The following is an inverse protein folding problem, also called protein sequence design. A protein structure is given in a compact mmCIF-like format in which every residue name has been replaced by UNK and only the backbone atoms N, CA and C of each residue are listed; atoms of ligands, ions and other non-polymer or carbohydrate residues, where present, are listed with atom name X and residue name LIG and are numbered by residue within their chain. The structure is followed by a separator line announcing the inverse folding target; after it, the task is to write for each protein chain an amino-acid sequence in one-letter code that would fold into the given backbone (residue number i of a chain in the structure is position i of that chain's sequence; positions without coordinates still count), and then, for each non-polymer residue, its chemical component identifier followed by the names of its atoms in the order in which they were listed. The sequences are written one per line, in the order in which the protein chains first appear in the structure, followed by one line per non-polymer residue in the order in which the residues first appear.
data_IF_311996138149
#
_entry.id   IF_311996138149
#
_cell.length_a   1.000
_cell.length_b   1.000
_cell.length_c   1.000
_cell.angle_alpha   90.00
_cell.angle_beta   90.00
_cell.angle_gamma   90.00
#
_symmetry.space_group_name_H-M   'P 1'
#
loop_
_entity.id
_entity.type
_entity.pdbx_description
1 polymer ?
#
# COMPACT_ATOMS: atom_id res chain seq x y z
N UNK A 1 33.19 0.61 -1.39
CA UNK A 1 33.09 0.69 0.02
C UNK A 1 33.57 1.58 1.01
N UNK A 2 33.58 2.85 0.67
CA UNK A 2 34.37 3.82 1.34
C UNK A 2 32.92 4.11 2.46
N UNK A 3 31.73 4.21 2.00
CA UNK A 3 30.64 4.75 3.19
C UNK A 3 30.51 3.78 4.13
N UNK A 4 31.03 2.17 3.78
CA UNK A 4 30.40 1.14 4.83
C UNK A 4 31.82 1.06 5.63
N UNK A 5 33.13 1.44 4.98
CA UNK A 5 34.68 1.37 6.13
C UNK A 5 33.99 2.21 7.10
N UNK A 6 33.79 3.45 6.44
CA UNK A 6 33.68 4.95 7.06
C UNK A 6 32.46 4.12 8.35
N UNK A 7 31.06 3.58 8.52
CA UNK A 7 30.20 3.58 9.01
C UNK A 7 30.80 2.17 10.03
N UNK A 8 31.67 1.49 9.66
CA UNK A 8 32.49 0.34 10.62
C UNK A 8 33.08 0.89 11.86
N UNK A 9 33.36 2.01 11.68
CA UNK A 9 33.68 3.34 12.93
C UNK A 9 32.85 3.19 13.91
N UNK A 10 31.75 3.22 13.79
CA UNK A 10 30.74 3.31 15.00
C UNK A 10 29.26 2.47 15.02
N UNK A 11 29.55 1.97 13.98
CA UNK A 11 28.49 0.61 13.56
C UNK A 11 28.86 -0.33 13.66
N UNK A 12 28.09 -1.15 14.77
CA UNK A 12 28.63 -3.11 14.49
C UNK A 12 29.23 -3.71 13.23
N UNK A 13 30.12 -4.45 12.86
CA UNK A 13 30.38 -4.81 11.76
C UNK A 13 29.24 -5.08 10.69
N UNK A 14 28.63 -6.58 11.67
CA UNK A 14 27.24 -6.87 10.32
C UNK A 14 26.53 -5.67 10.00
N UNK A 15 26.08 -4.67 10.26
CA UNK A 15 25.53 -3.22 10.46
C UNK A 15 25.62 -2.82 9.13
N UNK A 16 27.21 -2.66 9.52
CA UNK A 16 27.92 -1.60 8.51
C UNK A 16 28.27 -2.16 6.91
N UNK A 17 28.32 -3.81 6.88
CA UNK A 17 28.48 -4.21 5.59
C UNK A 17 27.07 -5.79 5.07
N UNK A 18 26.11 -4.92 6.00
CA UNK A 18 24.74 -5.73 5.27
C UNK A 18 24.45 -5.26 4.41
N UNK A 19 24.13 -6.50 3.48
CA UNK A 19 23.46 -6.14 2.05
C UNK A 19 22.52 -5.55 1.88
N UNK A 20 22.80 -4.17 1.09
CA UNK A 20 21.50 -3.61 0.02
C UNK A 20 19.80 -4.23 0.58
N UNK A 21 19.30 -3.82 1.52
CA UNK A 21 17.50 -4.64 1.25
C UNK A 21 17.09 -3.20 0.64
N UNK A 22 16.12 -3.31 -0.33
CA UNK A 22 15.52 -2.19 -1.03
C UNK A 22 14.47 -1.37 0.51
N UNK A 23 13.77 -0.62 0.23
CA UNK A 23 13.05 -0.07 1.02
C UNK A 23 11.62 -0.60 0.40
N UNK A 24 11.57 -2.03 0.78
CA UNK A 24 10.15 -2.71 0.17
C UNK A 24 8.92 -2.32 1.09
N UNK A 25 8.31 -1.37 0.66
CA UNK A 25 7.01 -0.80 1.66
C UNK A 25 5.94 -2.67 1.15
N UNK A 26 5.31 -3.16 2.07
CA UNK A 26 4.72 -4.39 2.13
C UNK A 26 3.38 -4.35 2.17
N UNK A 27 3.07 -3.08 1.02
CA UNK A 27 1.88 -2.77 0.77
C UNK A 27 0.73 -3.37 0.65
N UNK A 28 0.73 -5.06 -0.40
CA UNK A 28 0.25 -6.02 -1.01
C UNK A 28 -0.13 -6.74 0.63
N UNK A 29 0.56 -6.84 1.84
CA UNK A 29 0.35 -7.64 2.57
C UNK A 29 -0.58 -6.52 3.42
N UNK A 30 -0.38 -5.03 3.80
CA UNK A 30 -1.12 -3.97 4.36
C UNK A 30 -2.54 -3.92 4.18
N UNK A 31 -2.41 -3.84 2.69
CA UNK A 31 -3.80 -3.90 2.12
C UNK A 31 -4.59 -5.15 2.48
N UNK A 32 -4.41 -6.16 2.85
CA UNK A 32 -4.98 -7.79 3.03
C UNK A 32 -5.63 -7.64 4.54
N UNK A 33 -4.79 -7.20 5.17
CA UNK A 33 -4.50 -7.35 6.73
C UNK A 33 -5.82 -6.21 7.25
N UNK A 34 -7.04 -6.50 7.86
CA UNK A 34 -7.83 -5.68 8.61
C UNK A 34 -7.08 -4.78 9.35
N UNK A 35 -6.31 -5.06 10.11
CA UNK A 35 -5.74 -4.05 11.26
C UNK A 35 -5.51 -2.79 10.33
N UNK A 36 -5.17 -2.93 8.86
CA UNK A 36 -4.59 -1.65 8.12
C UNK A 36 -5.48 -1.04 6.79
N UNK A 37 -6.16 -2.07 6.78
CA UNK A 37 -7.27 -1.42 5.30
C UNK A 37 -8.14 -0.71 5.52
N UNK A 38 -8.51 0.19 6.66
CA UNK A 38 -9.74 0.19 7.20
C UNK A 38 -9.80 1.77 6.04
N UNK A 39 -9.24 2.44 5.97
CA UNK A 39 -9.14 3.29 4.54
C UNK A 39 -9.47 3.18 3.35
N UNK A 40 -8.96 2.15 3.04
CA UNK A 40 -9.42 1.29 2.11
C UNK A 40 -11.09 0.70 2.00
N UNK A 41 -11.42 0.20 3.28
CA UNK A 41 -12.67 -0.26 2.90
C UNK A 41 -13.44 1.39 3.20
N UNK A 42 -13.52 2.58 3.68
CA UNK A 42 -13.90 3.60 3.91
C UNK A 42 -14.01 4.59 2.21
N UNK A 43 -12.95 4.65 1.67
CA UNK A 43 -12.88 5.04 -0.03
C UNK A 43 -13.94 3.89 -0.68
N UNK A 44 -13.89 2.80 -0.14
CA UNK A 44 -14.78 2.16 -1.28
C UNK A 44 -16.15 2.37 -0.86
N UNK A 45 -16.65 2.69 -0.14
CA UNK A 45 -17.83 2.70 -0.20
C UNK A 45 -18.21 4.57 0.31
N UNK A 46 -17.26 5.08 -0.54
CA UNK A 46 -17.57 6.57 -0.20
C UNK A 46 -18.24 7.24 -1.47
N UNK A 47 -18.99 8.58 -1.70
CA UNK A 47 -19.59 8.90 -2.69
C UNK A 47 -18.70 8.75 -3.94
N UNK A 48 -17.04 8.94 -3.92
CA UNK A 48 -16.52 9.21 -4.82
C UNK A 48 -16.18 7.95 -5.23
N UNK A 49 -16.06 6.66 -4.58
CA UNK A 49 -16.48 5.79 -5.33
C UNK A 49 -17.41 5.29 -6.40
N UNK A 50 -18.90 5.98 -5.79
CA UNK A 50 -19.96 5.71 -6.57
C UNK A 50 -20.12 6.77 -7.65
N UNK A 51 -19.33 7.70 -7.58
CA UNK A 51 -19.14 8.53 -8.39
C UNK A 51 -18.18 7.85 -10.15
N UNK A 52 -17.63 7.36 -9.73
CA UNK A 52 -15.99 6.40 -10.92
C UNK A 52 -16.24 5.12 -11.24
N UNK A 53 -16.87 4.07 -9.80
CA UNK A 53 -16.94 2.42 -9.80
C UNK A 53 -18.08 2.58 -10.14
N UNK A 54 -18.13 1.05 -10.33
CA UNK A 54 -19.19 0.34 -9.78
C UNK A 54 -18.80 -0.23 -8.14
N UNK A 55 -19.17 0.31 -7.50
CA UNK A 55 -19.34 -0.02 -5.89
C UNK A 55 -18.82 -1.92 -6.01
N UNK A 56 -20.08 -1.90 -6.47
CA UNK A 56 -20.18 -4.01 -6.21
C UNK A 56 -19.05 -4.64 -6.93
N UNK A 57 -18.82 -4.26 -8.03
CA UNK A 57 -17.85 -4.88 -8.81
C UNK A 57 -16.28 -5.02 -7.67
N UNK A 58 -15.62 -3.32 -7.27
CA UNK A 58 -14.71 -3.06 -6.97
C UNK A 58 -14.78 -3.54 -5.34
N UNK A 59 -15.77 -3.67 -4.82
CA UNK A 59 -15.86 -4.54 -3.49
C UNK A 59 -15.60 -6.02 -3.55
N UNK A 60 -16.23 -7.25 -4.86
CA UNK A 60 -16.00 -7.94 -5.06
C UNK A 60 -14.35 -8.60 -5.36
N UNK A 61 -13.56 -7.58 -6.18
CA UNK A 61 -12.11 -7.99 -6.47
C UNK A 61 -11.44 -7.60 -4.60
N UNK A 62 -11.85 -6.28 -4.06
CA UNK A 62 -11.46 -6.16 -2.69
C UNK A 62 -11.68 -7.49 -2.03
N UNK A 63 -12.88 -8.50 -1.89
CA UNK A 63 -13.16 -9.29 -1.29
C UNK A 63 -12.27 -10.79 -1.65
N UNK A 64 -12.01 -10.94 -3.24
CA UNK A 64 -11.37 -11.70 -3.29
C UNK A 64 -9.62 -11.66 -2.90
N UNK A 65 -9.21 -10.29 -2.97
CA UNK A 65 -7.81 -10.20 -2.88
C UNK A 65 -7.94 -10.34 -0.82
N UNK A 66 -8.40 -10.36 -0.28
CA UNK A 66 -8.53 -10.30 1.24
C UNK A 66 -9.14 -11.43 0.86
N UNK A 67 -9.56 -12.03 0.94
CA UNK A 67 -9.60 -13.79 0.70
C UNK A 67 -8.19 -14.59 0.21
N UNK A 68 -7.69 -14.24 -0.14
CA UNK A 68 -6.03 -14.18 -0.78
C UNK A 68 -5.73 -15.03 -2.10
N UNK A 69 -6.66 -14.12 -2.95
CA UNK A 69 -6.74 -14.08 -4.21
C UNK A 69 -5.14 -13.07 -4.43
N UNK A 70 -3.93 -13.20 -4.31
CA UNK A 70 -2.96 -12.24 -3.87
C UNK A 70 -2.86 -11.25 -5.02
N UNK A 71 -3.40 -11.82 -5.97
CA UNK A 71 -3.13 -11.00 -7.55
C UNK A 71 -4.10 -9.82 -7.72
N UNK A 72 -5.31 -9.96 -6.73
CA UNK A 72 -6.13 -8.36 -7.20
C UNK A 72 -5.49 -7.52 -6.85
N UNK A 73 -4.21 -7.84 -5.54
CA UNK A 73 -3.62 -6.41 -5.12
C UNK A 73 -3.00 -5.59 -5.77
N UNK A 74 -2.98 -5.32 -7.25
CA UNK A 74 -2.80 -3.92 -8.00
C UNK A 74 -3.91 -3.50 -8.34
N UNK A 75 -5.00 -4.41 -8.52
CA UNK A 75 -6.09 -3.66 -8.83
C UNK A 75 -6.66 -2.48 -7.60
N UNK A 76 -6.71 -3.00 -6.71
CA UNK A 76 -7.33 -2.55 -5.15
C UNK A 76 -6.32 -1.32 -5.10
N UNK A 77 -4.99 -1.49 -5.08
CA UNK A 77 -4.25 -0.18 -5.17
C UNK A 77 -4.30 0.73 -5.83
N UNK A 78 -4.05 0.31 -7.33
CA UNK A 78 -4.59 1.11 -8.27
C UNK A 78 -6.30 2.26 -8.38
N UNK A 79 -7.11 1.82 -7.68
CA UNK A 79 -8.37 2.20 -7.39
C UNK A 79 -8.14 3.13 -5.84
N UNK A 80 -7.85 2.20 -5.18
CA UNK A 80 -7.20 3.25 -3.91
C UNK A 80 -6.71 4.68 -4.29
N UNK A 81 -5.42 4.42 -4.75
CA UNK A 81 -4.75 5.32 -4.84
C UNK A 81 -5.52 6.81 -5.97
N UNK A 82 -6.48 6.02 -6.76
CA UNK A 82 -7.31 6.56 -7.45
C UNK A 82 -8.13 7.79 -6.10
N UNK A 83 -8.83 7.17 -5.60
CA UNK A 83 -9.95 7.65 -4.66
C UNK A 83 -9.04 8.56 -3.17
N UNK A 84 -7.87 7.98 -3.28
CA UNK A 84 -7.04 9.00 -2.08
C UNK A 84 -7.03 10.09 -3.20
N UNK A 85 -6.35 10.19 -4.50
CA UNK A 85 -6.16 11.66 -5.00
C UNK A 85 -7.04 12.43 -5.14
N UNK A 86 -8.64 11.95 -5.35
CA UNK A 86 -9.43 12.36 -5.72
C UNK A 86 -10.23 13.16 -4.37
N UNK A 87 -9.76 12.52 -3.28
CA UNK A 87 -10.10 12.94 -2.23
C UNK A 87 -9.35 14.37 -2.00
N UNK A 88 -8.45 14.18 -1.97
CA UNK A 88 -7.08 15.32 -1.78
C UNK A 88 -7.08 16.53 -2.46
N UNK A 89 -7.35 16.63 -3.61
CA UNK A 89 -7.29 17.54 -4.84
C UNK A 89 -8.71 18.28 -5.09
N UNK A 90 -9.79 17.49 -5.34
CA UNK A 90 -11.37 17.56 -5.72
C UNK A 90 -11.98 17.66 -4.48
N UNK A 91 -12.22 17.28 -3.24
CA UNK A 91 -13.07 17.16 -2.13
C UNK A 91 -12.16 18.44 -1.00
N UNK A 92 -11.11 17.92 -0.93
CA UNK A 92 -10.71 18.38 0.92
C UNK A 92 -9.81 20.20 0.45
N UNK A 93 -9.31 20.48 -0.69
CA UNK A 93 -8.98 21.15 -1.25
C UNK A 93 -9.70 22.42 -2.02
#
# INVERSE_FOLDING_TARGET
MAFRTAAAKVLPEEIAFRKKLGFIVPIRIWMADERYNQDVQRLFHSDIAEKFFDVDAINAIFDEYVGGNSDNWRKVWTIYTFLVWYEEYFVKR
#
